data_IF_162574628879
#
_entry.id   IF_162574628879
#
_cell.length_a   1.000
_cell.length_b   1.000
_cell.length_c   1.000
_cell.angle_alpha   90.00
_cell.angle_beta   90.00
_cell.angle_gamma   90.00
#
_symmetry.space_group_name_H-M   'P 1'
#
loop_
_entity.id
_entity.type
_entity.pdbx_description
1 polymer ?
#
# COMPACT_ATOMS: atom_id res chain seq x y z
N UNK A 1 -8.55 10.05 -15.35
CA UNK A 1 -9.03 10.87 -13.95
C UNK A 1 -8.24 10.40 -12.96
N UNK A 2 -8.92 9.09 -12.53
CA UNK A 2 -8.32 8.23 -11.22
C UNK A 2 -6.90 8.20 -11.38
N UNK A 3 -6.25 7.81 -11.64
CA UNK A 3 -4.98 8.01 -12.43
C UNK A 3 -4.00 9.12 -12.38
N UNK A 4 -4.95 10.61 -12.59
CA UNK A 4 -4.09 11.79 -12.62
C UNK A 4 -3.76 12.27 -11.33
N UNK A 5 -4.87 11.63 -10.61
CA UNK A 5 -5.20 12.15 -8.91
C UNK A 5 -3.95 11.67 -8.30
N UNK A 6 -3.33 10.47 -8.89
CA UNK A 6 -2.36 9.31 -7.74
C UNK A 6 -1.21 9.77 -8.24
N UNK A 7 -0.55 10.85 -9.59
CA UNK A 7 0.43 10.89 -10.04
C UNK A 7 1.24 12.23 -9.45
N UNK A 8 -0.03 13.04 -8.45
CA UNK A 8 0.43 14.74 -8.14
C UNK A 8 0.06 15.00 -6.69
N UNK A 9 0.84 14.10 -5.73
CA UNK A 9 -0.03 14.21 -4.37
C UNK A 9 0.28 15.86 -3.49
N UNK A 10 0.76 16.73 -4.09
CA UNK A 10 0.90 17.71 -3.51
C UNK A 10 0.54 19.09 -4.57
N UNK A 11 -0.12 18.54 -5.16
CA UNK A 11 -0.87 19.38 -6.43
C UNK A 11 -2.31 19.04 -6.30
N UNK A 12 -3.00 17.99 -5.81
CA UNK A 12 -4.07 17.80 -5.63
C UNK A 12 -5.03 17.96 -4.28
N UNK A 13 -3.86 18.57 -3.38
CA UNK A 13 -4.66 18.74 -1.88
C UNK A 13 -4.97 20.23 -1.93
N UNK A 14 -4.12 21.30 -2.74
CA UNK A 14 -4.35 22.52 -2.60
C UNK A 14 -5.31 22.98 -3.15
N UNK A 15 -5.77 22.65 -4.67
CA UNK A 15 -6.96 22.95 -5.87
C UNK A 15 -8.11 22.09 -5.28
N UNK A 16 -8.37 21.63 -4.44
CA UNK A 16 -9.50 21.33 -4.01
C UNK A 16 -11.09 22.37 -3.76
N UNK A 17 -10.63 23.77 -3.45
CA UNK A 17 -11.27 25.39 -3.20
C UNK A 17 -11.54 25.14 -4.11
N UNK A 18 -11.01 25.70 -5.55
CA UNK A 18 -11.92 26.14 -6.50
C UNK A 18 -12.39 25.18 -7.79
N UNK A 19 -13.65 24.86 -8.02
CA UNK A 19 -14.33 24.76 -9.12
C UNK A 19 -14.52 23.67 -10.05
N UNK A 20 -14.92 22.70 -9.45
CA UNK A 20 -15.20 21.54 -10.64
C UNK A 20 -16.43 21.98 -11.73
N UNK A 21 -16.18 22.04 -12.99
CA UNK A 21 -16.73 21.86 -14.08
C UNK A 21 -17.94 21.10 -13.41
N UNK A 22 -19.58 21.31 -14.41
CA UNK A 22 -20.48 20.45 -14.65
C UNK A 22 -20.24 19.36 -15.53
N UNK A 23 -19.71 18.46 -15.05
CA UNK A 23 -18.96 17.44 -16.11
C UNK A 23 -20.15 16.17 -15.79
N UNK A 24 -20.77 15.76 -16.24
CA UNK A 24 -21.79 14.34 -16.49
C UNK A 24 -21.51 13.50 -15.10
N UNK A 25 -22.48 13.31 -14.51
CA UNK A 25 -22.59 11.89 -13.22
C UNK A 25 -22.44 10.73 -14.07
N UNK A 26 -20.81 10.35 -13.98
CA UNK A 26 -20.83 9.30 -14.19
C UNK A 26 -21.05 8.39 -12.49
N UNK A 27 -21.89 7.64 -12.53
CA UNK A 27 -22.02 6.27 -11.86
C UNK A 27 -21.82 6.53 -10.38
N UNK A 28 -23.50 7.03 -9.91
CA UNK A 28 -23.73 7.22 -8.53
C UNK A 28 -23.39 5.76 -8.00
N UNK A 29 -22.85 5.76 -6.49
CA UNK A 29 -22.76 4.39 -6.20
C UNK A 29 -23.98 4.23 -5.28
N UNK A 30 -23.97 2.62 -5.85
CA UNK A 30 -25.39 1.38 -5.85
C UNK A 30 -26.02 2.35 -4.88
N UNK A 31 -27.38 3.01 -4.75
CA UNK A 31 -28.14 3.27 -4.08
C UNK A 31 -29.21 2.40 -3.23
N UNK A 32 -28.41 1.97 -2.22
CA UNK A 32 -29.45 1.04 -1.43
C UNK A 32 -28.87 -0.14 -0.50
N UNK A 33 -27.41 -0.35 -0.28
CA UNK A 33 -26.39 -0.54 0.52
C UNK A 33 -26.25 0.07 1.16
N UNK A 34 -27.12 -0.53 2.93
CA UNK A 34 -26.42 0.14 4.33
C UNK A 34 -25.17 -0.40 4.72
N UNK A 35 -24.12 0.28 4.85
CA UNK A 35 -23.24 -0.57 5.42
C UNK A 35 -23.41 -0.28 6.86
N UNK A 36 -22.82 -0.86 7.53
CA UNK A 36 -23.26 -1.13 9.25
C UNK A 36 -21.25 -1.07 9.60
N UNK A 37 -21.23 0.49 9.84
CA UNK A 37 -20.07 0.58 11.11
C UNK A 37 -19.46 -0.64 12.04
N UNK A 38 -17.67 -0.34 11.34
CA UNK A 38 -17.26 -1.04 12.17
C UNK A 38 -16.92 -0.91 13.78
N UNK A 39 -16.76 0.34 13.75
CA UNK A 39 -17.00 0.43 15.62
C UNK A 39 -18.48 1.16 15.74
N UNK A 40 -19.01 0.55 16.66
CA UNK A 40 -20.45 0.80 16.96
C UNK A 40 -20.06 1.86 18.01
N UNK A 41 -20.94 2.70 18.17
CA UNK A 41 -21.22 3.57 19.35
C UNK A 41 -21.50 3.29 20.19
N UNK A 42 -20.81 3.96 21.51
CA UNK A 42 -20.89 3.00 22.82
C UNK A 42 -20.02 1.30 23.02
N UNK A 43 -19.48 1.00 22.31
CA UNK A 43 -18.64 -0.37 22.74
C UNK A 43 -17.32 -0.14 23.20
N UNK A 44 -16.98 -0.73 23.95
CA UNK A 44 -16.04 -0.94 24.65
C UNK A 44 -14.45 -1.02 23.22
N UNK A 45 -14.75 -1.50 22.40
CA UNK A 45 -13.83 -1.63 21.15
C UNK A 45 -13.58 -0.21 20.62
N UNK A 46 -14.93 0.61 20.48
CA UNK A 46 -14.10 1.95 19.78
C UNK A 46 -13.53 2.41 21.01
N UNK A 47 -13.82 2.73 21.96
CA UNK A 47 -13.45 3.53 23.65
C UNK A 47 -12.05 2.97 23.48
N UNK A 48 -11.54 1.84 23.17
CA UNK A 48 -10.44 1.64 23.07
C UNK A 48 -9.20 2.46 22.02
N UNK A 49 -10.17 2.73 20.82
CA UNK A 49 -9.16 3.27 19.71
C UNK A 49 -9.35 5.20 19.80
N UNK A 50 -10.02 5.39 21.12
CA UNK A 50 -10.28 6.95 20.40
C UNK A 50 -8.82 7.45 20.93
N UNK A 51 -8.04 6.89 21.39
CA UNK A 51 -6.75 7.36 21.26
C UNK A 51 -6.05 7.93 20.30
N UNK A 52 -6.50 7.21 19.07
CA UNK A 52 -5.83 7.40 17.88
C UNK A 52 -6.46 8.61 16.85
N UNK A 53 -7.39 8.97 17.32
CA UNK A 53 -8.25 9.94 16.87
C UNK A 53 -7.19 11.23 16.78
N UNK A 54 -6.04 11.38 17.83
CA UNK A 54 -4.94 12.91 17.92
C UNK A 54 -3.61 12.09 17.38
N UNK A 55 -4.02 12.19 15.90
CA UNK A 55 -2.61 12.02 15.01
C UNK A 55 -1.86 12.81 15.44
N UNK A 56 -0.36 12.29 15.05
CA UNK A 56 0.96 13.45 14.96
C UNK A 56 1.25 13.95 13.57
N UNK A 57 0.93 15.42 13.42
CA UNK A 57 1.14 15.56 11.91
C UNK A 57 2.42 15.54 11.24
N UNK A 58 3.25 15.38 11.76
CA UNK A 58 4.81 15.36 11.74
C UNK A 58 5.37 14.75 12.87
N UNK A 59 6.93 14.09 12.37
CA UNK A 59 7.94 13.51 12.96
C UNK A 59 8.58 14.62 13.80
N UNK A 60 9.14 14.50 15.18
CA UNK A 60 9.79 15.12 15.88
C UNK A 60 11.08 16.05 15.23
N UNK A 61 12.10 15.24 14.27
CA UNK A 61 13.08 15.51 13.70
C UNK A 61 12.37 15.46 12.25
N UNK A 62 13.33 16.52 11.24
CA UNK A 62 13.27 16.72 9.99
C UNK A 62 14.11 15.39 9.34
N UNK A 63 13.46 15.07 8.22
CA UNK A 63 14.95 14.69 7.42
C UNK A 63 16.13 15.90 7.17
N UNK A 64 16.18 16.82 6.97
CA UNK A 64 17.05 18.25 6.87
C UNK A 64 18.03 18.12 8.29
N UNK A 65 17.45 18.06 8.98
CA UNK A 65 18.57 17.93 10.35
C UNK A 65 19.18 16.79 10.63
N UNK A 66 19.74 15.29 9.51
CA UNK A 66 20.28 14.53 9.68
C UNK A 66 21.40 14.56 9.13
N UNK A 67 22.64 13.89 9.51
CA UNK A 67 24.14 13.99 9.23
C UNK A 67 23.92 13.35 8.12
N UNK A 68 24.27 13.87 7.01
CA UNK A 68 25.05 13.80 5.72
C UNK A 68 25.86 12.15 5.74
N UNK A 69 25.59 11.13 5.25
CA UNK A 69 26.01 10.45 5.42
C UNK A 69 26.58 9.29 4.10
N UNK A 70 28.09 8.85 3.56
CA UNK A 70 28.45 8.68 2.39
C UNK A 70 27.77 6.91 2.32
N UNK A 71 26.90 6.95 1.94
CA UNK A 71 26.51 4.98 1.79
C UNK A 71 27.22 4.27 0.76
N UNK A 72 27.97 5.27 -0.49
CA UNK A 72 29.38 4.52 -0.81
C UNK A 72 30.07 3.90 -0.33
N UNK A 73 30.64 4.90 1.22
CA UNK A 73 31.69 4.28 1.92
C UNK A 73 31.49 2.58 2.28
N UNK A 74 30.00 2.61 2.82
CA UNK A 74 29.54 1.28 3.16
C UNK A 74 29.51 -0.13 1.89
N UNK A 75 28.77 0.74 1.24
CA UNK A 75 28.28 -0.37 0.03
C UNK A 75 29.65 -0.67 -0.68
N UNK A 76 30.34 -0.18 -0.97
CA UNK A 76 31.57 -0.82 -1.95
C UNK A 76 32.48 -1.86 -1.29
N UNK A 77 32.16 -2.39 -0.25
CA UNK A 77 32.50 -3.91 0.41
C UNK A 77 31.91 -4.78 0.19
N UNK A 78 30.61 -4.76 -0.04
CA UNK A 78 29.31 -5.28 -0.28
C UNK A 78 28.93 -6.08 -1.42
N UNK A 79 29.96 -5.05 -2.34
CA UNK A 79 29.11 -5.78 -3.97
C UNK A 79 28.58 -7.07 -4.13
N UNK A 80 27.79 -7.24 -4.82
CA UNK A 80 27.10 -9.28 -4.97
C UNK A 80 26.62 -9.35 -3.66
N UNK A 81 26.58 -8.78 -2.89
CA UNK A 81 26.62 -9.67 -0.92
C UNK A 81 24.69 -8.91 -0.71
N UNK A 82 24.45 -10.36 -0.06
CA UNK A 82 22.80 -9.41 -0.28
C UNK A 82 23.00 -9.00 1.14
N UNK A 83 22.23 -7.64 1.00
CA UNK A 83 22.34 -6.34 1.73
C UNK A 83 21.18 -6.66 3.00
N UNK A 84 20.16 -7.91 2.92
CA UNK A 84 19.46 -8.72 3.97
C UNK A 84 20.23 -8.73 5.50
N UNK A 85 21.43 -9.34 5.29
CA UNK A 85 22.79 -9.84 6.13
C UNK A 85 23.82 -8.47 6.59
N UNK A 86 23.01 -7.20 6.31
CA UNK A 86 24.53 -6.36 6.30
C UNK A 86 23.66 -5.31 7.32
N UNK A 87 24.92 -5.36 8.75
CA UNK A 87 24.46 -4.26 9.22
C UNK A 87 24.80 -2.65 8.92
N UNK A 88 23.61 -1.99 8.89
CA UNK A 88 23.90 -0.86 8.40
C UNK A 88 23.85 0.36 9.56
N UNK A 89 25.05 1.11 10.04
CA UNK A 89 25.17 2.00 10.93
C UNK A 89 23.41 3.03 11.24
N UNK A 90 23.05 2.91 11.90
CA UNK A 90 21.63 3.41 12.86
C UNK A 90 20.94 4.65 12.45
N UNK A 91 21.82 5.64 11.95
CA UNK A 91 22.01 6.93 11.37
C UNK A 91 21.19 6.94 9.81
N UNK A 92 21.39 5.63 9.34
CA UNK A 92 20.58 4.96 8.24
C UNK A 92 19.16 4.79 7.78
N UNK A 93 18.61 4.29 9.36
CA UNK A 93 17.35 4.44 9.29
C UNK A 93 16.62 5.59 9.54
N UNK A 94 15.63 5.54 9.23
CA UNK A 94 14.47 6.29 9.62
C UNK A 94 13.65 5.82 10.73
N UNK A 95 13.22 6.81 11.68
CA UNK A 95 12.84 6.67 12.87
C UNK A 95 11.21 5.56 12.79
N UNK A 96 11.04 4.71 11.84
CA UNK A 96 9.74 3.97 12.37
C UNK A 96 10.50 2.81 11.96
N UNK A 97 9.60 1.05 12.39
CA UNK A 97 10.02 0.27 12.03
C UNK A 97 9.16 -0.63 10.52
N UNK A 98 9.51 -1.11 9.92
CA UNK A 98 8.74 -1.85 9.16
C UNK A 98 7.37 -1.92 9.29
N UNK A 99 6.98 -2.86 10.37
CA UNK A 99 5.36 -3.28 10.81
C UNK A 99 4.82 -1.46 10.51
N UNK A 100 5.04 -0.39 11.08
CA UNK A 100 4.92 0.90 10.69
C UNK A 100 4.70 1.31 9.02
N UNK A 101 5.92 1.16 8.31
CA UNK A 101 6.08 1.11 7.07
C UNK A 101 5.29 0.66 6.28
N UNK A 102 4.41 -1.02 6.47
CA UNK A 102 3.73 -1.92 5.73
C UNK A 102 2.42 -0.87 6.15
N UNK A 103 1.80 -0.37 7.38
CA UNK A 103 0.78 0.52 7.60
C UNK A 103 0.30 1.58 6.55
N UNK A 104 1.68 2.11 6.15
CA UNK A 104 1.31 2.88 4.94
C UNK A 104 0.65 3.00 3.45
N UNK A 105 0.49 1.68 3.56
CA UNK A 105 -0.43 0.57 2.98
C UNK A 105 -1.69 1.07 2.60
N UNK A 106 -2.26 1.43 3.97
CA UNK A 106 -3.30 2.17 3.95
C UNK A 106 -3.58 3.48 4.17
N UNK A 107 -3.09 4.17 3.04
CA UNK A 107 -2.77 6.00 2.78
C UNK A 107 -4.18 5.93 2.01
N UNK A 108 -4.38 5.76 1.26
CA UNK A 108 -5.57 5.61 0.32
C UNK A 108 -6.46 4.50 0.15
N UNK A 109 -7.19 4.19 1.39
CA UNK A 109 -7.86 3.20 2.02
C UNK A 109 -9.46 3.29 0.79
N UNK A 110 -10.22 4.89 0.75
CA UNK A 110 -10.64 5.43 -0.29
C UNK A 110 -11.27 4.79 -1.33
N UNK A 111 -10.21 4.05 -1.83
CA UNK A 111 -9.84 3.46 -3.26
C UNK A 111 -10.61 2.01 -2.90
N UNK A 112 -10.32 1.29 -1.59
CA UNK A 112 -11.03 -0.04 -1.26
C UNK A 112 -12.56 0.52 -1.23
N UNK A 113 -12.98 1.71 0.01
CA UNK A 113 -14.48 2.15 0.23
C UNK A 113 -15.25 1.67 -1.32
N UNK A 114 -14.44 2.73 -2.08
CA UNK A 114 -14.91 3.03 -3.56
C UNK A 114 -15.26 1.51 -4.39
N UNK A 115 -14.30 0.73 -3.99
CA UNK A 115 -14.49 -0.51 -4.84
C UNK A 115 -15.72 -1.58 -4.42
N UNK A 116 -15.65 -1.48 -2.89
CA UNK A 116 -16.81 -2.03 -2.63
C UNK A 116 -18.08 -1.53 -2.39
N UNK A 117 -18.81 -0.65 -2.96
CA UNK A 117 -19.84 0.38 -3.34
C UNK A 117 -19.80 0.03 -4.83
N UNK A 118 -19.02 -0.21 -5.56
CA UNK A 118 -19.56 -0.43 -7.04
C UNK A 118 -20.03 -2.00 -7.57
N UNK A 119 -21.28 -1.90 -8.19
CA UNK A 119 -21.95 -2.85 -9.08
C UNK A 119 -21.71 -3.14 -10.14
N UNK A 120 -20.45 -2.74 -10.66
CA UNK A 120 -20.08 -3.19 -12.04
C UNK A 120 -17.99 -3.55 -11.54
N UNK A 121 -17.83 -5.36 -11.90
CA UNK A 121 -16.58 -5.93 -11.71
C UNK A 121 -15.26 -5.27 -12.02
N UNK A 122 -15.45 -4.77 -12.94
CA UNK A 122 -14.45 -4.10 -13.85
C UNK A 122 -13.72 -3.02 -13.20
N UNK A 123 -15.26 -2.26 -12.86
CA UNK A 123 -14.74 -0.95 -11.85
C UNK A 123 -14.36 -1.14 -10.54
N UNK A 124 -14.55 -2.18 -10.00
CA UNK A 124 -13.95 -2.53 -8.75
C UNK A 124 -12.81 -2.98 -9.10
N UNK A 125 -12.23 -3.88 -10.02
CA UNK A 125 -11.21 -4.03 -10.38
C UNK A 125 -10.47 -2.46 -10.81
N UNK A 126 -10.98 -1.97 -11.17
CA UNK A 126 -10.48 -0.73 -11.21
C UNK A 126 -9.76 0.65 -9.96
N UNK A 127 -11.05 0.31 -8.90
CA UNK A 127 -10.35 0.51 -7.63
C UNK A 127 -9.28 0.04 -6.98
N UNK A 128 -9.42 -1.54 -7.27
CA UNK A 128 -8.11 -2.25 -6.01
C UNK A 128 -6.93 -2.07 -7.28
N UNK A 129 -6.49 -1.60 -8.07
CA UNK A 129 -5.37 -1.65 -9.00
C UNK A 129 -5.15 -0.15 -9.25
N UNK A 130 -6.19 1.04 -8.49
CA UNK A 130 -5.44 2.01 -8.32
C UNK A 130 -5.18 2.16 -6.70
N UNK A 131 -6.20 1.24 -5.75
CA UNK A 131 -5.17 1.41 -4.26
C UNK A 131 -3.60 0.17 -4.68
N UNK A 132 -4.09 -0.51 -5.19
CA UNK A 132 -2.18 -1.32 -5.41
C UNK A 132 -1.27 -0.69 -5.74
N UNK A 133 -1.53 0.45 -6.50
CA UNK A 133 -0.57 0.97 -6.83
C UNK A 133 -0.29 2.52 -6.48
N UNK A 134 -1.24 3.06 -5.24
CA UNK A 134 -1.18 4.36 -4.40
C UNK A 134 0.21 3.79 -3.26
N UNK A 135 0.49 2.87 -3.05
CA UNK A 135 1.14 2.21 -2.12
C UNK A 135 2.53 3.15 -2.22
N UNK A 136 3.07 3.51 -3.81
CA UNK A 136 4.29 3.69 -4.14
C UNK A 136 4.67 4.99 -3.98
N UNK A 137 3.74 5.71 -4.00
CA UNK A 137 3.25 7.34 -3.27
C UNK A 137 3.74 7.42 -2.00
N UNK A 138 3.75 6.84 -0.76
CA UNK A 138 4.55 6.56 0.14
C UNK A 138 6.28 6.75 -0.01
N UNK A 139 6.76 6.31 -1.37
CA UNK A 139 8.10 6.25 -1.35
C UNK A 139 8.87 7.65 -1.81
N UNK A 140 8.44 8.31 -2.31
CA UNK A 140 8.62 9.74 -3.22
C UNK A 140 10.06 10.32 -2.27
N UNK A 141 10.98 10.35 -2.43
CA UNK A 141 12.10 11.16 -2.01
C UNK A 141 13.01 10.45 -0.31
N UNK A 142 11.74 9.18 -0.36
CA UNK A 142 12.23 8.49 0.72
C UNK A 142 13.13 7.34 0.57
N UNK A 143 14.36 7.52 0.92
CA UNK A 143 15.35 6.19 0.88
C UNK A 143 16.06 5.70 2.11
N UNK A 144 15.78 5.93 3.45
CA UNK A 144 16.11 5.48 4.08
C UNK A 144 15.41 4.21 4.80
N UNK A 145 16.35 3.52 5.31
CA UNK A 145 15.56 2.17 5.90
C UNK A 145 14.97 2.16 7.02
N UNK A 146 13.91 1.40 7.16
CA UNK A 146 12.96 1.18 8.04
C UNK A 146 13.64 0.41 9.43
N UNK A 147 13.54 0.28 10.72
CA UNK A 147 14.04 -0.46 11.54
C UNK A 147 13.51 -1.65 11.42
N UNK A 148 14.49 -3.23 11.49
CA UNK A 148 13.85 -4.53 11.21
C UNK A 148 13.25 -5.01 12.71
N UNK A 149 12.36 -5.03 12.94
CA UNK A 149 11.50 -5.38 13.85
C UNK A 149 11.97 -6.88 14.70
N UNK A 150 11.73 -6.95 15.61
CA UNK A 150 11.80 -8.39 16.56
C UNK A 150 11.08 -9.04 16.29
N UNK A 151 10.90 -10.78 16.44
CA UNK A 151 10.30 -11.40 16.09
C UNK A 151 9.27 -11.11 17.31
N UNK A 152 7.47 -11.65 16.47
CA UNK A 152 6.74 -11.44 17.66
C UNK A 152 6.50 -9.75 17.58
N UNK A 153 6.94 -9.07 17.17
CA UNK A 153 6.40 -8.01 17.66
C UNK A 153 5.51 -7.55 16.83
N UNK A 154 4.65 -6.77 17.18
CA UNK A 154 3.21 -6.29 16.62
C UNK A 154 3.04 -4.51 16.69
N UNK A 155 2.25 -4.51 15.88
CA UNK A 155 2.11 -2.76 15.39
C UNK A 155 0.74 -2.93 15.14
N UNK A 156 -0.24 -1.80 15.64
CA UNK A 156 -1.63 -1.82 15.61
C UNK A 156 -2.13 -0.67 15.50
N UNK A 157 -3.13 0.07 14.59
CA UNK A 157 -3.66 1.52 14.97
C UNK A 157 -5.05 1.18 14.14
N UNK A 158 -6.54 1.97 14.41
CA UNK A 158 -7.68 2.34 14.05
C UNK A 158 -7.65 3.63 13.74
N UNK A 159 -8.41 3.73 12.33
CA UNK A 159 -9.30 4.58 12.03
C UNK A 159 -10.43 4.90 12.20
N UNK A 160 -10.87 5.40 12.95
CA UNK A 160 -12.47 5.75 13.44
C UNK A 160 -12.93 6.48 12.92
N UNK A 161 -12.58 7.52 11.80
CA UNK A 161 -12.62 8.42 10.82
C UNK A 161 -12.86 7.80 9.56
N UNK A 162 -12.78 6.44 8.93
CA UNK A 162 -12.42 5.80 8.47
C UNK A 162 -12.80 4.67 8.42
N UNK A 163 -13.54 4.30 9.59
CA UNK A 163 -13.63 3.01 10.25
C UNK A 163 -12.96 1.42 9.27
N UNK A 164 -11.92 1.49 9.59
CA UNK A 164 -10.76 0.77 9.31
C UNK A 164 -10.10 0.25 10.74
N UNK A 165 -9.34 -0.89 11.08
CA UNK A 165 -8.53 -1.27 11.89
C UNK A 165 -7.45 -2.00 11.06
N UNK A 166 -6.22 -2.03 11.74
CA UNK A 166 -4.82 -2.23 11.14
C UNK A 166 -3.66 -3.18 12.08
N UNK A 167 -3.31 -4.19 11.92
CA UNK A 167 -2.42 -4.62 12.53
C UNK A 167 -1.45 -5.68 11.94
N UNK A 168 0.12 -5.61 12.67
CA UNK A 168 1.08 -6.52 11.79
C UNK A 168 1.56 -6.45 12.57
N UNK A 169 2.66 -7.99 12.34
CA UNK A 169 3.48 -8.88 13.44
C UNK A 169 5.26 -9.08 12.08
N UNK A 170 5.90 -9.08 13.33
CA UNK A 170 7.29 -9.93 12.51
C UNK A 170 6.91 -11.33 12.54
N UNK A 171 6.38 -12.27 11.32
CA UNK A 171 6.14 -13.64 11.76
C UNK A 171 7.40 -14.72 11.66
N UNK A 172 8.65 -13.46 11.33
CA UNK A 172 9.98 -14.62 10.95
C UNK A 172 11.09 -13.35 11.35
N UNK A 173 12.28 -13.92 11.42
CA UNK A 173 13.30 -12.91 11.29
C UNK A 173 14.53 -13.29 10.79
N UNK A 174 14.92 -14.37 10.60
CA UNK A 174 15.75 -14.96 9.84
C UNK A 174 15.41 -16.22 8.97
N UNK A 175 14.51 -15.67 7.62
CA UNK A 175 14.66 -14.26 6.97
C UNK A 175 13.92 -13.65 7.43
N UNK A 176 13.87 -12.22 7.37
CA UNK A 176 13.01 -11.16 7.78
C UNK A 176 11.68 -11.31 7.24
N UNK A 177 10.67 -11.56 7.62
CA UNK A 177 9.12 -11.81 7.24
C UNK A 177 8.38 -11.23 7.65
N UNK A 178 7.29 -10.04 7.61
CA UNK A 178 6.35 -9.21 8.28
C UNK A 178 5.30 -9.64 7.30
N UNK A 179 3.66 -9.77 8.38
CA UNK A 179 2.79 -9.92 7.69
C UNK A 179 1.85 -8.87 8.11
N UNK A 180 0.54 -8.42 7.50
CA UNK A 180 -0.44 -7.51 7.99
C UNK A 180 -2.07 -7.82 7.98
N UNK A 181 -3.11 -7.45 8.04
CA UNK A 181 -3.79 -7.54 8.37
C UNK A 181 -4.60 -6.55 8.56
N UNK A 182 -5.94 -5.71 7.90
CA UNK A 182 -6.43 -4.03 7.65
C UNK A 182 -8.36 -5.04 7.75
N UNK A 183 -9.08 -4.43 7.91
CA UNK A 183 -10.09 -4.37 7.89
C UNK A 183 -11.06 -3.64 7.71
N UNK A 184 -12.07 -3.13 7.50
CA UNK A 184 -13.45 -2.23 7.33
C UNK A 184 -14.77 -2.63 6.73
N UNK A 185 -15.82 -2.14 6.59
CA UNK A 185 -17.11 -2.83 6.64
C UNK A 185 -17.42 -3.78 4.84
N UNK A 186 -16.38 -3.18 4.37
CA UNK A 186 -16.71 -3.24 2.90
C UNK A 186 -15.75 -4.50 2.35
N UNK A 187 -14.35 -4.18 3.02
CA UNK A 187 -13.02 -5.06 2.48
C UNK A 187 -12.26 -5.60 3.65
N UNK A 188 -11.44 -5.96 3.59
CA UNK A 188 -10.17 -6.62 3.96
C UNK A 188 -8.95 -6.65 3.38
N UNK A 189 -7.90 -6.35 3.85
CA UNK A 189 -6.66 -6.19 3.00
C UNK A 189 -5.71 -7.32 4.22
N UNK A 190 -4.66 -8.01 3.34
CA UNK A 190 -3.72 -9.06 4.27
C UNK A 190 -2.14 -8.52 2.88
N UNK A 191 -1.72 -8.07 3.54
CA UNK A 191 -0.43 -8.44 2.97
C UNK A 191 1.20 -8.81 3.98
N UNK A 192 1.94 -9.51 2.65
CA UNK A 192 2.84 -9.90 3.42
C UNK A 192 4.58 -9.39 2.75
N UNK A 193 5.18 -9.08 3.77
CA UNK A 193 6.49 -8.07 3.21
C UNK A 193 7.63 -9.16 3.51
N UNK A 194 8.08 -10.34 2.48
CA UNK A 194 9.28 -10.71 2.22
C UNK A 194 10.16 -10.14 1.20
N UNK A 195 11.36 -9.85 1.00
CA UNK A 195 12.16 -9.01 0.03
C UNK A 195 13.24 -9.65 0.30
N UNK A 196 13.75 -9.69 -1.13
CA UNK A 196 15.30 -10.38 -1.99
C UNK A 196 15.94 -8.77 -2.15
N UNK A 197 17.12 -9.06 -1.36
CA UNK A 197 17.58 -7.57 -1.76
C UNK A 197 18.90 -8.12 -2.40
N UNK A 198 19.59 -7.06 -3.29
CA UNK A 198 21.13 -6.85 -3.88
C UNK A 198 21.43 -5.68 -4.08
N UNK A 199 22.75 -5.65 -3.96
CA UNK A 199 23.65 -4.34 -4.40
C UNK A 199 24.34 -5.16 -5.96
N UNK A 200 24.30 -4.34 -7.20
CA UNK A 200 24.49 -3.92 -8.04
C UNK A 200 26.25 -3.25 -8.19
N UNK A 201 26.58 -2.60 -7.62
CA UNK A 201 27.37 -1.88 -7.22
C UNK A 201 27.22 -0.25 -7.82
N UNK A 202 26.19 -0.07 -8.45
CA UNK A 202 25.46 1.20 -8.84
C UNK A 202 24.14 1.47 -8.08
N UNK A 203 23.22 0.14 -8.23
CA UNK A 203 22.25 0.18 -7.65
C UNK A 203 22.03 -0.83 -6.52
N UNK A 204 20.78 -0.34 -5.79
CA UNK A 204 20.17 -1.82 -4.95
C UNK A 204 19.34 -1.94 -5.36
N UNK A 205 18.93 -3.11 -5.42
CA UNK A 205 17.47 -4.08 -5.73
C UNK A 205 17.04 -4.26 -4.82
N UNK A 206 15.52 -4.27 -4.43
CA UNK A 206 14.43 -5.26 -3.65
C UNK A 206 13.68 -5.50 -4.23
N UNK A 207 13.62 -6.80 -4.63
CA UNK A 207 12.57 -7.73 -5.15
C UNK A 207 11.46 -8.04 -3.95
N UNK A 208 10.56 -7.54 -3.83
CA UNK A 208 9.09 -7.97 -3.05
C UNK A 208 9.12 -9.95 -3.49
N UNK A 209 8.80 -10.71 -3.05
CA UNK A 209 8.18 -11.82 -3.03
C UNK A 209 7.01 -12.17 -2.57
N UNK A 210 6.22 -11.28 -1.67
CA UNK A 210 5.08 -11.52 -1.17
C UNK A 210 4.02 -10.98 -1.35
N UNK A 211 2.68 -11.64 -1.29
CA UNK A 211 1.46 -11.46 -2.12
C UNK A 211 0.68 -10.56 -1.44
N UNK A 212 0.25 -9.35 -2.16
CA UNK A 212 -0.73 -8.75 -1.50
C UNK A 212 -2.28 -9.07 -2.04
N UNK A 213 -2.98 -9.12 -0.97
CA UNK A 213 -4.88 -9.85 -1.24
C UNK A 213 -5.77 -8.91 -0.75
N UNK A 214 -6.63 -8.52 -1.18
CA UNK A 214 -7.84 -7.86 -0.98
C UNK A 214 -9.35 -8.66 -1.13
N UNK A 215 -10.08 -8.93 0.18
CA UNK A 215 -11.55 -9.18 -0.05
C UNK A 215 -12.17 -8.31 -0.55
N UNK A 216 -13.20 -7.93 -1.52
CA UNK A 216 -14.16 -7.23 -0.94
C UNK A 216 -15.28 -8.01 -0.81
N UNK A 217 -16.09 -7.50 0.09
CA UNK A 217 -17.53 -7.93 0.75
C UNK A 217 -18.83 -7.19 -0.29
N UNK A 218 -19.39 -8.40 -1.15
CA UNK A 218 -19.92 -7.69 -1.76
C UNK A 218 -21.37 -8.25 -2.26
N UNK A 219 -22.65 -8.00 -2.79
CA UNK A 219 -24.33 -8.49 -3.05
C UNK A 219 -23.59 -9.44 -4.21
N UNK A 220 -23.77 -10.84 -3.85
CA UNK A 220 -23.96 -11.80 -5.03
C UNK A 220 -24.20 -11.24 -5.91
N UNK A 221 -25.61 -10.09 -6.33
CA UNK A 221 -26.31 -9.90 -7.84
C UNK A 221 -25.17 -9.00 -8.12
N UNK A 222 -24.17 -8.38 -7.59
CA UNK A 222 -23.16 -7.76 -8.32
C UNK A 222 -21.83 -8.69 -9.12
N UNK A 223 -22.16 -10.03 -9.09
CA UNK A 223 -21.17 -11.06 -9.97
C UNK A 223 -22.04 -11.51 -10.74
N UNK A 224 -21.14 -11.63 -11.72
CA UNK A 224 -21.65 -12.32 -13.16
C UNK A 224 -22.72 -13.92 -12.43
N UNK A 225 -23.73 -13.84 -13.10
CA UNK A 225 -24.54 -15.17 -12.64
C UNK A 225 -24.00 -16.59 -12.90
N UNK A 226 -23.04 -16.85 -13.44
CA UNK A 226 -22.15 -17.88 -13.33
C UNK A 226 -21.18 -18.32 -12.33
N UNK A 227 -21.18 -17.43 -11.69
CA UNK A 227 -20.08 -16.55 -10.68
C UNK A 227 -20.41 -16.63 -8.93
N UNK A 228 -22.13 -16.28 -8.96
CA UNK A 228 -23.04 -15.86 -7.62
C UNK A 228 -22.36 -16.76 -6.64
N UNK A 229 -22.81 -18.35 -7.10
CA UNK A 229 -23.12 -19.72 -6.41
C UNK A 229 -22.05 -20.05 -5.65
N UNK A 230 -20.61 -20.32 -6.66
CA UNK A 230 -19.32 -20.60 -6.26
C UNK A 230 -18.42 -19.48 -5.51
N UNK A 231 -18.67 -18.38 -5.24
CA UNK A 231 -18.23 -17.37 -4.75
C UNK A 231 -18.06 -17.66 -3.13
N UNK A 232 -17.07 -17.26 -2.39
CA UNK A 232 -17.02 -17.50 -1.04
C UNK A 232 -17.60 -16.98 0.26
N UNK A 233 -18.87 -17.09 0.71
CA UNK A 233 -19.50 -16.40 1.47
C UNK A 233 -18.39 -15.42 2.55
N UNK A 234 -19.33 -14.41 2.81
CA UNK A 234 -18.31 -13.68 4.25
C UNK A 234 -18.57 -14.49 5.39
N UNK A 235 -17.90 -14.99 6.17
CA UNK A 235 -17.95 -15.63 7.52
C UNK A 235 -18.56 -14.33 8.30
N UNK A 236 -20.34 -14.60 9.12
CA UNK A 236 -20.53 -14.12 10.51
C UNK A 236 -21.58 -12.74 9.47
N UNK A 237 -21.59 -12.66 8.18
CA UNK A 237 -21.79 -11.49 7.13
C UNK A 237 -23.07 -12.11 6.03
N UNK A 238 -24.24 -12.59 6.82
CA UNK A 238 -25.21 -12.99 5.77
C UNK A 238 -25.62 -12.20 4.67
N UNK A 239 -25.67 -12.70 3.16
CA UNK A 239 -26.37 -12.38 2.29
C UNK A 239 -24.75 -11.81 1.29
N UNK A 240 -23.89 -11.90 1.95
CA UNK A 240 -22.67 -10.70 1.27
C UNK A 240 -21.62 -12.24 1.20
N UNK A 241 -20.88 -12.18 0.09
CA UNK A 241 -19.62 -12.89 -1.03
C UNK A 241 -18.20 -12.14 -0.29
N UNK A 242 -17.21 -12.98 -0.31
CA UNK A 242 -15.84 -12.39 -0.68
C UNK A 242 -15.30 -12.62 -2.35
N UNK A 243 -15.14 -11.30 -2.77
CA UNK A 243 -14.38 -11.30 -4.04
C UNK A 243 -13.15 -11.37 -4.20
N UNK A 244 -11.96 -12.02 -4.05
CA UNK A 244 -10.94 -11.79 -3.64
C UNK A 244 -9.69 -11.73 -5.15
N UNK A 245 -9.38 -10.95 -4.96
CA UNK A 245 -7.99 -10.18 -5.51
C UNK A 245 -6.57 -10.68 -5.34
N UNK A 246 -5.93 -10.14 -5.68
CA UNK A 246 -4.15 -10.51 -5.60
C UNK A 246 -3.21 -10.09 -6.62
N UNK A 247 -1.80 -9.12 -5.54
CA UNK A 247 -1.00 -8.71 -6.60
C UNK A 247 0.38 -9.15 -6.10
N UNK A 248 1.54 -8.94 -7.03
CA UNK A 248 2.58 -8.73 -6.16
C UNK A 248 3.10 -7.70 -6.55
N UNK A 249 4.16 -6.92 -5.59
CA UNK A 249 4.45 -5.44 -5.90
C UNK A 249 5.62 -5.69 -6.46
N UNK A 250 5.81 -4.19 -7.56
CA UNK A 250 7.44 -4.78 -8.66
C UNK A 250 8.50 -4.34 -7.61
N UNK A 251 9.59 -4.23 -8.50
CA UNK A 251 10.77 -4.14 -7.88
C UNK A 251 11.20 -2.50 -7.67
N UNK A 252 12.19 -2.45 -6.39
CA UNK A 252 12.45 -1.31 -6.27
C UNK A 252 14.34 -0.98 -6.38
N UNK A 253 14.36 0.09 -7.10
CA UNK A 253 15.95 0.36 -7.44
C UNK A 253 16.35 1.88 -6.61
N UNK A 254 17.30 1.39 -5.95
CA UNK A 254 17.95 2.34 -5.74
C UNK A 254 18.92 3.23 -6.36
N UNK A 255 19.24 3.86 -6.76
CA UNK A 255 20.24 4.39 -7.49
C UNK A 255 21.19 5.94 -6.79
N UNK A 256 22.06 6.56 -7.58
CA UNK A 256 22.47 7.97 -7.37
C UNK A 256 23.48 8.14 -6.31
N UNK A 257 23.32 7.42 -5.45
CA UNK A 257 24.38 7.30 -4.34
C UNK A 257 25.74 7.31 -4.44
N UNK A 258 26.47 7.10 -5.15
CA UNK A 258 27.73 7.31 -5.89
C UNK A 258 27.82 8.64 -6.30
N UNK A 259 26.78 9.41 -6.73
CA UNK A 259 26.99 10.83 -7.04
C UNK A 259 26.56 11.98 -6.42
N UNK A 260 25.91 11.19 -4.97
CA UNK A 260 25.32 12.32 -3.58
C UNK A 260 23.87 12.23 -4.35
N UNK A 261 23.34 11.81 -5.16
CA UNK A 261 21.42 12.26 -5.06
C UNK A 261 21.04 10.82 -5.31
N UNK A 262 20.83 10.38 -4.26
CA UNK A 262 20.40 8.94 -3.99
C UNK A 262 19.11 9.07 -4.56
N UNK A 263 18.32 8.58 -5.62
CA UNK A 263 16.89 8.68 -5.66
C UNK A 263 16.05 6.56 -5.97
N UNK A 264 15.20 6.72 -5.14
CA UNK A 264 14.27 5.19 -5.45
C UNK A 264 13.32 5.55 -6.81
N UNK A 265 13.23 4.18 -7.45
CA UNK A 265 12.36 3.81 -8.64
C UNK A 265 11.99 3.02 -8.57
N UNK A 266 10.30 2.79 -9.31
CA UNK A 266 9.80 1.42 -9.09
C UNK A 266 9.97 0.83 -10.56
N UNK A 267 10.35 -0.27 -11.03
CA UNK A 267 9.78 -1.13 -12.37
C UNK A 267 9.26 -2.28 -12.17
N UNK A 268 9.04 -2.75 -13.85
CA UNK A 268 7.92 -3.71 -14.07
C UNK A 268 6.67 -3.75 -14.06
N UNK A 269 5.94 -5.20 -14.13
CA UNK A 269 4.88 -5.35 -14.27
C UNK A 269 3.90 -5.75 -13.04
N UNK A 270 2.76 -5.26 -12.75
CA UNK A 270 2.29 -5.61 -11.57
C UNK A 270 0.70 -6.25 -12.06
N UNK A 271 0.63 -7.22 -11.60
CA UNK A 271 -0.94 -7.62 -12.17
C UNK A 271 -1.62 -7.94 -10.88
N UNK A 272 -3.08 -7.19 -11.19
CA UNK A 272 -4.24 -7.58 -10.37
C UNK A 272 -5.07 -8.64 -11.07
N UNK A 273 -4.90 -9.47 -10.05
CA UNK A 273 -6.20 -10.82 -10.33
C UNK A 273 -7.21 -10.63 -9.49
N UNK A 274 -8.82 -10.64 -10.05
CA UNK A 274 -9.76 -11.24 -9.57
C UNK A 274 -10.22 -12.37 -9.98
N UNK A 275 -9.53 -13.20 -8.63
CA UNK A 275 -9.83 -14.94 -8.51
C UNK A 275 -11.54 -15.36 -8.63
N UNK A 276 -12.36 -14.77 -8.60
CA UNK A 276 -14.01 -14.99 -8.62
C UNK A 276 -14.10 -14.90 -10.04
N UNK A 277 -14.09 -13.40 -11.03
CA UNK A 277 -14.21 -13.26 -11.93
C UNK A 277 -13.59 -14.15 -12.98
N UNK A 278 -12.10 -13.82 -12.48
CA UNK A 278 -10.94 -14.16 -13.45
C UNK A 278 -10.45 -12.82 -14.61
N UNK A 279 -10.46 -11.78 -14.32
CA UNK A 279 -10.18 -10.46 -14.52
C UNK A 279 -9.13 -10.28 -14.03
N UNK A 280 -8.42 -9.44 -15.17
CA UNK A 280 -7.04 -8.59 -14.54
C UNK A 280 -6.98 -7.42 -15.32
N UNK A 281 -5.90 -7.04 -14.46
CA UNK A 281 -5.82 -5.29 -14.76
C UNK A 281 -4.13 -5.34 -14.28
N UNK A 282 -3.71 -4.71 -15.57
CA UNK A 282 -2.04 -4.99 -15.91
C UNK A 282 -1.46 -3.70 -15.56
N UNK A 283 -0.56 -3.07 -14.49
CA UNK A 283 0.12 -1.82 -14.54
C UNK A 283 1.49 -1.79 -15.01
N UNK A 284 1.87 -1.21 -15.97
CA UNK A 284 3.12 -1.25 -16.18
C UNK A 284 4.32 0.20 -15.63
N UNK A 285 4.89 -0.29 -15.09
CA UNK A 285 5.59 0.92 -13.90
C UNK A 285 6.82 0.81 -15.24
N UNK A 286 7.14 2.11 -15.79
CA UNK A 286 8.06 2.35 -16.79
C UNK A 286 9.50 2.91 -15.71
N UNK A 287 10.56 2.20 -15.77
CA UNK A 287 11.78 2.86 -15.47
C UNK A 287 12.19 4.05 -15.95
N UNK A 288 12.73 4.39 -15.00
CA UNK A 288 13.21 6.02 -15.37
C UNK A 288 13.88 6.08 -15.98
N UNK A 289 14.48 6.83 -17.34
CA UNK A 289 14.67 6.91 -18.44
C UNK A 289 16.27 7.90 -17.66
N UNK A 290 17.16 7.95 -19.01
CA UNK A 290 18.47 8.76 -19.17
C UNK A 290 18.45 10.00 -18.11
N UNK A 291 17.03 10.62 -18.48
CA UNK A 291 16.75 11.94 -18.02
C UNK A 291 15.96 11.91 -17.15
N UNK A 292 15.53 11.19 -16.03
CA UNK A 292 14.13 10.92 -15.67
C UNK A 292 13.28 11.39 -16.14
N UNK A 293 12.90 11.33 -17.52
CA UNK A 293 11.72 11.18 -18.45
C UNK A 293 10.71 10.57 -17.95
N UNK A 294 10.93 9.76 -17.37
CA UNK A 294 9.58 8.68 -17.46
C UNK A 294 9.08 8.21 -15.76
N UNK A 295 10.02 8.89 -14.67
CA UNK A 295 10.07 9.39 -13.56
C UNK A 295 8.52 9.03 -13.08
N UNK A 296 8.38 7.68 -12.06
CA UNK A 296 6.97 8.03 -11.91
C UNK A 296 5.83 7.00 -12.77
N UNK A 297 6.38 6.98 -13.85
CA UNK A 297 5.50 6.73 -15.15
C UNK A 297 4.53 5.36 -14.93
N UNK A 298 3.21 5.26 -14.78
CA UNK A 298 2.89 3.99 -14.52
C UNK A 298 1.80 3.99 -16.19
N UNK A 299 1.52 2.75 -16.98
CA UNK A 299 0.95 2.60 -18.19
C UNK A 299 -0.20 1.17 -17.96
#
# INVERSE_FOLDING_TARGET
EIASCLVGSEMCIRDRKEQAPPGKQEGAPAAGREVQPLFKDGTEEKKSFESYTHLRERMPISNDDRPSMSLWGILKNNIGKDLTKISFPVSFNEPTSMLQRMAEDMEFTECLDAAGMQTDPIRRLMYVAAFAMSNYSSTIGRIAKPFNPLLGETFEYARLDRQYRYVSEQVSHHPPVSACFAEAPTWEYMGCVDAKSKFLGRSFEIRPTGVAHVRLKVSPEWLPSNKRDSAPRVPGEEGLVAEHYSWNKVTTSVSGFITGSPTMDHFGEMKVVNHVTGDTCVLNFVPRGWNSANAREIR
#
